data_IF_409127652310
#
_entry.id   IF_409127652310
#
_cell.length_a   1.000
_cell.length_b   1.000
_cell.length_c   1.000
_cell.angle_alpha   90.00
_cell.angle_beta   90.00
_cell.angle_gamma   90.00
#
_symmetry.space_group_name_H-M   'P 1'
#
loop_
_entity.id
_entity.type
_entity.pdbx_description
1 polymer ?
#
# COMPACT_ATOMS: atom_id res chain seq x y z
N UNK A 1 -33.15 49.52 -8.15
CA UNK A 1 -32.35 48.49 -8.78
C UNK A 1 -30.99 48.37 -8.80
N UNK A 2 -30.41 49.83 -9.22
CA UNK A 2 -28.81 50.15 -9.09
C UNK A 2 -28.10 49.54 -7.66
N UNK A 3 -29.03 50.21 -6.28
CA UNK A 3 -28.73 49.93 -5.08
C UNK A 3 -28.62 48.40 -4.66
N UNK A 4 -29.24 47.22 -5.22
CA UNK A 4 -28.97 46.60 -5.00
C UNK A 4 -28.50 45.47 -5.86
N UNK A 5 -28.03 45.61 -7.24
CA UNK A 5 -27.08 45.35 -7.94
C UNK A 5 -25.57 45.95 -7.44
N UNK A 6 -25.30 46.72 -6.89
CA UNK A 6 -23.89 46.87 -5.94
C UNK A 6 -24.12 45.82 -5.09
N UNK A 7 -25.16 45.93 -4.30
CA UNK A 7 -25.10 44.97 -2.92
C UNK A 7 -25.11 43.74 -3.32
N UNK A 8 -25.24 42.60 -4.57
CA UNK A 8 -25.30 41.78 -5.18
C UNK A 8 -23.53 41.55 -5.63
N UNK A 9 -23.07 42.40 -6.37
CA UNK A 9 -21.86 43.00 -6.55
C UNK A 9 -21.11 43.12 -5.69
N UNK A 10 -21.10 43.61 -4.71
CA UNK A 10 -20.11 43.29 -3.57
C UNK A 10 -20.36 41.88 -3.08
N UNK A 11 -21.28 41.93 -2.38
CA UNK A 11 -21.49 40.55 -1.97
C UNK A 11 -20.89 39.34 -2.52
N UNK A 12 -20.82 38.91 -3.87
CA UNK A 12 -19.96 38.43 -4.93
C UNK A 12 -18.64 38.87 -4.88
N UNK A 13 -18.12 39.76 -4.54
CA UNK A 13 -16.62 40.10 -4.17
C UNK A 13 -15.84 39.30 -3.03
N UNK A 14 -17.11 39.50 -1.99
CA UNK A 14 -16.79 39.79 -0.19
C UNK A 14 -16.85 37.69 -0.18
N UNK A 15 -17.60 37.38 -1.31
CA UNK A 15 -17.63 35.74 -1.11
C UNK A 15 -16.42 34.69 -1.49
N UNK A 16 -16.15 35.69 -2.76
CA UNK A 16 -14.95 35.03 -3.89
C UNK A 16 -13.40 35.70 -3.12
N UNK A 17 -13.43 36.69 -2.23
CA UNK A 17 -12.31 37.15 -1.76
C UNK A 17 -11.45 36.07 -1.23
N UNK A 18 -10.33 36.06 -2.05
CA UNK A 18 -8.71 35.12 -1.24
C UNK A 18 -8.51 34.85 0.23
N UNK A 19 -8.74 35.95 0.90
CA UNK A 19 -8.35 35.49 2.13
C UNK A 19 -9.55 34.61 3.21
N UNK A 20 -11.28 34.95 2.45
CA UNK A 20 -12.17 34.31 2.67
C UNK A 20 -12.14 32.48 2.51
N UNK A 21 -11.91 32.08 1.21
CA UNK A 21 -11.32 30.99 0.59
C UNK A 21 -10.57 30.25 1.27
N UNK A 22 -8.88 31.05 1.54
CA UNK A 22 -7.75 30.53 2.41
C UNK A 22 -8.29 30.16 3.70
N UNK A 23 -9.20 31.05 4.52
CA UNK A 23 -9.73 30.78 5.80
C UNK A 23 -10.71 29.49 6.10
N UNK A 24 -12.14 29.50 5.17
CA UNK A 24 -12.67 28.36 5.12
C UNK A 24 -12.25 26.79 4.80
N UNK A 25 -10.84 27.14 3.70
CA UNK A 25 -10.29 26.11 3.58
C UNK A 25 -9.33 25.91 5.15
N UNK A 26 -8.55 26.62 5.52
CA UNK A 26 -8.25 26.52 6.59
C UNK A 26 -8.84 25.79 8.17
N UNK A 27 -10.28 26.61 8.06
CA UNK A 27 -11.20 25.73 8.77
C UNK A 27 -11.60 24.23 8.89
N UNK A 28 -11.81 24.14 6.90
CA UNK A 28 -12.07 22.42 6.75
C UNK A 28 -11.19 21.34 6.74
N UNK A 29 -9.59 21.91 7.04
CA UNK A 29 -8.66 21.23 7.07
C UNK A 29 -8.60 21.05 8.48
N UNK A 30 -8.82 21.93 9.46
CA UNK A 30 -8.68 22.12 10.95
C UNK A 30 -9.67 21.15 11.75
N UNK A 31 -10.70 21.19 11.09
CA UNK A 31 -11.96 20.82 11.86
C UNK A 31 -12.49 18.68 10.77
N UNK A 32 -11.04 19.13 10.08
CA UNK A 32 -11.53 17.78 9.51
C UNK A 32 -12.44 17.55 8.17
N UNK A 33 -13.31 18.76 7.99
CA UNK A 33 -14.68 18.80 7.32
C UNK A 33 -14.56 18.11 5.79
N UNK A 34 -14.55 17.45 5.52
CA UNK A 34 -14.28 16.88 4.14
C UNK A 34 -15.64 16.98 3.06
N UNK A 35 -16.81 17.79 3.87
CA UNK A 35 -18.11 18.44 2.90
C UNK A 35 -17.85 19.65 2.27
N UNK A 36 -17.14 20.67 2.88
CA UNK A 36 -16.74 21.68 3.02
C UNK A 36 -15.33 21.88 1.57
N UNK A 37 -14.66 20.79 2.14
CA UNK A 37 -13.48 20.96 1.43
C UNK A 37 -13.87 20.31 -0.21
N UNK A 38 -14.56 19.21 -0.15
CA UNK A 38 -15.41 19.43 -1.43
C UNK A 38 -15.88 20.52 -2.55
N UNK A 39 -16.61 21.17 -1.40
CA UNK A 39 -16.78 22.00 -2.24
C UNK A 39 -15.83 23.30 -2.54
N UNK A 40 -14.58 23.58 -1.86
CA UNK A 40 -13.88 24.40 -2.22
C UNK A 40 -13.01 24.00 -3.19
N UNK A 41 -12.61 22.64 -3.54
CA UNK A 41 -11.07 22.37 -4.25
C UNK A 41 -11.61 21.24 -5.22
N UNK A 42 -10.85 21.24 -6.84
CA UNK A 42 -11.15 20.42 -7.36
C UNK A 42 -9.80 19.54 -8.00
N UNK A 43 -9.81 18.84 -8.48
CA UNK A 43 -8.88 17.96 -9.21
C UNK A 43 -8.71 17.63 -10.47
N UNK A 44 -8.10 18.16 -11.33
CA UNK A 44 -8.56 17.82 -12.79
C UNK A 44 -10.12 18.24 -13.36
N UNK A 45 -10.51 19.21 -13.11
CA UNK A 45 -11.36 19.98 -13.61
C UNK A 45 -13.00 19.33 -12.72
N UNK A 46 -12.70 18.34 -11.48
CA UNK A 46 -13.65 17.90 -11.14
C UNK A 46 -13.61 17.64 -9.57
N UNK A 47 -14.82 18.22 -8.84
CA UNK A 47 -14.94 18.18 -7.27
C UNK A 47 -14.40 16.73 -6.68
N UNK A 48 -13.68 16.55 -5.83
CA UNK A 48 -13.46 15.31 -5.46
C UNK A 48 -14.39 15.18 -4.76
N UNK A 49 -14.71 13.32 -4.77
CA UNK A 49 -15.11 12.94 -3.88
C UNK A 49 -14.83 12.59 -2.03
N UNK A 50 -15.60 12.14 -1.59
CA UNK A 50 -15.16 12.50 -0.03
C UNK A 50 -14.03 11.18 0.18
N UNK A 51 -13.95 9.97 -0.31
CA UNK A 51 -12.49 9.22 -0.67
C UNK A 51 -11.78 10.23 -0.65
N UNK A 52 -11.88 11.04 -1.88
CA UNK A 52 -10.40 11.64 -1.73
C UNK A 52 -10.06 12.90 -1.56
N UNK A 53 -11.52 13.30 -0.63
CA UNK A 53 -10.97 14.46 0.76
C UNK A 53 -10.55 14.24 1.97
N UNK A 54 -11.18 12.89 2.18
CA UNK A 54 -10.40 12.51 3.34
C UNK A 54 -8.87 11.55 2.55
N UNK A 55 -8.34 11.37 2.26
CA UNK A 55 -7.07 11.05 1.59
C UNK A 55 -6.47 12.38 1.75
N UNK A 56 -6.70 13.54 1.07
CA UNK A 56 -6.07 14.65 1.80
C UNK A 56 -5.69 15.30 2.81
N UNK A 57 -6.80 15.33 3.20
CA UNK A 57 -6.81 15.38 5.23
C UNK A 57 -5.66 14.33 5.63
N UNK A 58 -5.92 13.34 5.53
CA UNK A 58 -4.73 12.44 6.05
C UNK A 58 -3.22 12.43 5.60
N UNK A 59 -3.25 13.21 4.48
CA UNK A 59 -2.29 13.52 4.02
C UNK A 59 -1.23 14.64 4.67
N UNK A 60 -1.94 16.26 4.45
CA UNK A 60 -1.95 16.89 5.50
C UNK A 60 -1.07 16.61 6.94
N UNK A 61 -1.74 15.60 7.08
CA UNK A 61 -1.49 15.37 8.82
C UNK A 61 -0.36 14.61 8.79
N UNK A 62 -0.09 13.68 7.64
CA UNK A 62 1.46 13.08 7.82
C UNK A 62 2.59 13.95 7.30
N UNK A 63 2.42 15.03 6.94
CA UNK A 63 2.92 16.05 6.68
C UNK A 63 4.03 16.97 7.45
N UNK A 64 3.56 16.19 8.93
CA UNK A 64 3.93 17.31 10.01
C UNK A 64 2.87 18.27 10.49
N UNK A 65 1.54 17.95 9.90
CA UNK A 65 0.33 18.55 10.79
C UNK A 65 -0.01 20.14 10.20
N UNK A 66 -1.07 20.09 10.23
CA UNK A 66 -1.95 21.65 9.66
C UNK A 66 -1.30 22.60 9.93
N UNK A 67 -0.74 23.14 10.96
CA UNK A 67 -0.18 24.57 11.10
C UNK A 67 0.85 24.90 10.22
N UNK A 68 1.84 23.48 9.83
CA UNK A 68 2.59 23.89 8.45
C UNK A 68 2.18 24.19 7.09
N UNK A 69 1.24 23.47 7.16
CA UNK A 69 0.56 23.55 5.76
C UNK A 69 -0.07 24.97 5.53
N UNK A 70 -0.69 25.57 6.05
CA UNK A 70 -1.67 26.54 6.43
C UNK A 70 -0.82 28.34 6.97
N UNK A 71 0.37 27.97 7.27
CA UNK A 71 1.75 28.65 6.80
C UNK A 71 1.89 29.42 5.70
N UNK A 72 2.43 27.64 4.71
CA UNK A 72 2.50 27.29 2.87
C UNK A 72 1.44 28.33 2.27
N UNK A 73 0.03 27.60 2.55
CA UNK A 73 -0.93 28.17 2.50
C UNK A 73 -1.04 29.82 1.82
N UNK A 74 -0.96 30.30 3.32
CA UNK A 74 -1.45 31.97 3.72
C UNK A 74 0.16 32.37 2.98
N UNK A 75 1.13 32.46 2.98
CA UNK A 75 2.27 32.71 1.88
C UNK A 75 1.97 32.54 1.03
N UNK A 76 1.60 31.47 -0.31
CA UNK A 76 1.33 31.33 -1.28
C UNK A 76 0.00 32.49 -2.03
N UNK A 77 -0.68 32.54 -0.47
CA UNK A 77 -1.76 33.67 -1.41
C UNK A 77 -1.47 34.67 -0.86
N UNK A 78 -0.78 35.05 -0.19
CA UNK A 78 0.17 36.63 0.00
C UNK A 78 1.19 36.81 -1.23
N UNK A 79 1.59 35.90 -1.69
CA UNK A 79 2.39 36.33 -2.69
C UNK A 79 0.93 36.25 -4.32
N UNK A 80 0.35 35.74 -4.16
CA UNK A 80 -0.76 35.62 -5.67
C UNK A 80 -1.19 37.30 -5.56
N UNK A 81 -1.50 37.46 -4.29
CA UNK A 81 -2.26 38.67 -4.27
C UNK A 81 -0.77 40.43 -4.74
N UNK A 82 0.32 40.17 -4.16
CA UNK A 82 1.41 40.84 -4.42
C UNK A 82 1.44 40.96 -5.99
N UNK A 83 2.02 39.85 -6.64
CA UNK A 83 2.61 39.40 -7.43
C UNK A 83 1.92 39.71 -8.84
N UNK A 84 1.40 40.15 -9.95
CA UNK A 84 0.76 39.87 -11.13
C UNK A 84 0.79 38.21 -11.52
N UNK A 85 -0.18 37.39 -10.82
CA UNK A 85 0.74 36.00 -11.21
C UNK A 85 -0.79 35.83 -11.72
N UNK A 86 -1.25 34.92 -12.20
CA UNK A 86 -2.52 34.03 -12.34
C UNK A 86 -2.14 32.42 -11.69
N UNK A 87 -1.09 32.11 -10.89
CA UNK A 87 -1.07 31.13 -10.13
C UNK A 87 0.04 31.17 -9.33
N UNK A 88 -0.75 30.23 -7.98
CA UNK A 88 0.56 30.19 -7.11
C UNK A 88 1.01 28.65 -6.64
N UNK A 89 1.55 28.09 -6.43
CA UNK A 89 1.82 26.68 -5.96
C UNK A 89 1.96 26.74 -4.68
N UNK A 90 1.26 25.64 -3.72
CA UNK A 90 1.94 25.55 -2.09
C UNK A 90 2.38 24.44 -1.99
N UNK A 91 3.74 24.42 -1.96
CA UNK A 91 5.01 23.32 -1.57
C UNK A 91 4.52 23.00 -0.03
N UNK A 92 5.05 21.15 0.36
CA UNK A 92 5.29 20.90 1.37
C UNK A 92 6.45 19.88 1.07
N UNK A 93 7.64 20.25 2.03
CA UNK A 93 8.74 18.98 1.43
C UNK A 93 9.11 18.95 0.57
N UNK A 94 8.83 19.97 -0.64
CA UNK A 94 9.55 20.05 -2.27
C UNK A 94 8.43 19.29 -3.04
N UNK A 95 7.33 18.96 -2.55
CA UNK A 95 5.93 18.58 -3.50
C UNK A 95 5.11 19.50 -3.35
N UNK A 96 4.70 20.03 -4.54
CA UNK A 96 3.53 20.81 -5.00
C UNK A 96 2.26 19.82 -4.51
N UNK A 97 1.79 20.65 -3.56
CA UNK A 97 0.58 19.79 -2.84
C UNK A 97 -0.98 20.28 -3.05
N UNK A 98 -1.00 21.65 -3.13
CA UNK A 98 -1.81 22.83 -3.91
C UNK A 98 -1.75 23.81 -4.84
N UNK A 99 -2.44 23.64 -5.93
CA UNK A 99 -2.33 25.13 -6.36
C UNK A 99 -3.35 25.99 -6.74
N UNK A 100 -2.78 26.98 -6.36
CA UNK A 100 -3.97 28.40 -6.44
C UNK A 100 -4.20 29.01 -7.29
N UNK A 101 -5.47 29.04 -8.05
CA UNK A 101 -5.52 29.96 -9.90
C UNK A 101 -6.74 30.77 -9.32
N UNK A 102 -6.16 32.09 -10.04
CA UNK A 102 -6.42 33.62 -9.89
C UNK A 102 -7.36 33.58 -11.04
N UNK A 103 -8.73 33.33 -11.55
CA UNK A 103 -9.41 33.67 -12.46
C UNK A 103 -10.01 34.68 -12.48
N UNK A 104 -9.58 35.83 -13.41
CA UNK A 104 -10.46 37.00 -13.89
C UNK A 104 -11.80 36.88 -14.45
N UNK A 105 -13.05 37.22 -14.65
CA UNK A 105 -13.72 37.69 -14.66
C UNK A 105 -14.39 38.77 -14.76
N UNK A 106 -15.20 39.43 -16.27
CA UNK A 106 -16.07 40.56 -16.49
C UNK A 106 -14.91 41.72 -16.40
N UNK A 107 -14.60 41.94 -17.51
CA UNK A 107 -13.37 43.06 -17.99
C UNK A 107 -12.98 43.47 -16.91
N UNK A 108 -12.21 42.23 -15.83
CA UNK A 108 -10.80 42.46 -15.16
C UNK A 108 -11.65 42.56 -13.63
N UNK A 109 -12.81 43.26 -13.40
CA UNK A 109 -13.32 43.53 -12.25
C UNK A 109 -13.82 42.52 -11.08
N UNK A 110 -13.42 41.20 -11.59
CA UNK A 110 -13.74 40.15 -10.61
C UNK A 110 -12.54 39.22 -10.68
N UNK A 111 -12.14 38.50 -9.62
CA UNK A 111 -11.68 37.82 -9.12
C UNK A 111 -11.89 36.61 -8.40
N UNK A 112 -12.06 35.86 -9.19
CA UNK A 112 -11.98 34.43 -7.93
C UNK A 112 -11.22 33.45 -8.13
N UNK A 113 -11.09 32.56 -7.02
CA UNK A 113 -9.92 31.98 -6.89
C UNK A 113 -10.40 30.43 -6.49
N UNK A 114 -9.37 29.72 -7.63
CA UNK A 114 -9.88 27.79 -7.60
C UNK A 114 -8.20 27.54 -7.01
N UNK A 115 -8.98 26.46 -5.91
CA UNK A 115 -8.19 25.87 -5.38
C UNK A 115 -7.71 23.89 -5.97
N UNK A 116 -6.58 23.90 -6.53
CA UNK A 116 -6.76 22.85 -7.09
C UNK A 116 -5.81 21.50 -6.72
N UNK A 117 -6.26 20.08 -6.44
CA UNK A 117 -5.04 19.70 -5.97
C UNK A 117 -4.47 18.79 -7.05
N UNK A 118 -3.15 18.73 -7.52
CA UNK A 118 -2.53 17.73 -8.89
C UNK A 118 -2.82 16.28 -8.46
N UNK A 119 -2.85 15.42 -9.29
CA UNK A 119 -3.14 14.05 -9.29
C UNK A 119 -1.65 13.52 -9.37
N UNK A 120 -1.55 12.50 -8.99
CA UNK A 120 -0.29 11.47 -9.09
C UNK A 120 -0.64 10.20 -9.30
N UNK A 121 0.27 9.44 -10.58
CA UNK A 121 0.13 8.42 -10.89
C UNK A 121 1.20 7.41 -9.22
N UNK A 122 0.45 6.28 -9.17
CA UNK A 122 1.42 5.81 -8.13
C UNK A 122 2.08 4.39 -8.80
N UNK A 123 2.76 3.74 -8.38
CA UNK A 123 3.94 2.64 -8.82
C UNK A 123 3.99 1.70 -7.63
N UNK A 124 4.05 0.34 -8.51
CA UNK A 124 3.62 -0.82 -7.41
C UNK A 124 4.85 -1.98 -7.66
N UNK A 125 5.37 -2.09 -6.83
CA UNK A 125 6.98 -2.90 -7.31
C UNK A 125 6.00 -4.50 -6.75
N UNK A 126 5.59 -5.18 -8.25
CA UNK A 126 5.19 -6.37 -7.90
C UNK A 126 5.61 -7.68 -7.45
N UNK A 127 5.53 -8.44 -6.66
CA UNK A 127 6.19 -9.27 -5.73
C UNK A 127 5.47 -11.19 -6.19
N UNK A 128 4.54 -10.83 -6.86
CA UNK A 128 4.51 -12.05 -7.83
C UNK A 128 3.71 -12.14 -8.94
N UNK A 129 3.07 -13.32 -9.74
CA UNK A 129 2.58 -13.35 -10.95
C UNK A 129 0.78 -13.00 -10.64
N UNK A 130 0.24 -12.26 -11.25
CA UNK A 130 -0.98 -12.19 -10.74
C UNK A 130 -2.28 -11.27 -11.12
N UNK A 131 -3.30 -11.13 -10.27
CA UNK A 131 -3.73 -9.99 -10.82
C UNK A 131 -4.49 -9.18 -9.25
N UNK A 132 -3.99 -7.96 -9.53
CA UNK A 132 -4.42 -7.35 -8.21
C UNK A 132 -5.95 -6.38 -8.43
N UNK A 133 -6.82 -6.16 -7.50
CA UNK A 133 -8.27 -5.71 -7.80
C UNK A 133 -8.33 -4.25 -6.87
N UNK A 134 -8.74 -3.42 -7.10
CA UNK A 134 -9.27 -2.48 -5.91
C UNK A 134 -10.14 -1.27 -6.13
N UNK A 135 -10.73 -1.16 -5.16
CA UNK A 135 -11.83 -0.04 -5.23
C UNK A 135 -11.56 1.34 -5.17
N UNK A 136 -12.01 2.34 -5.83
CA UNK A 136 -11.58 3.77 -5.92
C UNK A 136 -13.08 4.67 -6.01
N UNK A 137 -13.52 5.43 -5.47
CA UNK A 137 -14.84 6.03 -5.78
C UNK A 137 -16.27 5.08 -6.15
N UNK A 138 -16.14 4.12 -5.46
CA UNK A 138 -17.34 2.99 -6.28
C UNK A 138 -16.47 2.13 -7.46
N UNK A 139 -15.74 2.82 -7.95
CA UNK A 139 -15.16 1.94 -9.24
C UNK A 139 -13.88 1.09 -8.63
N UNK A 140 -14.34 0.05 -9.57
CA UNK A 140 -13.56 -1.81 -9.82
C UNK A 140 -12.09 -1.26 -10.64
N UNK A 141 -11.03 -1.33 -9.83
CA UNK A 141 -9.81 -1.08 -11.17
C UNK A 141 -8.77 -2.72 -11.17
N UNK A 142 -8.42 -3.00 -11.96
CA UNK A 142 -8.28 -4.61 -12.38
C UNK A 142 -6.46 -4.17 -13.03
N UNK A 143 -5.33 -4.64 -12.35
CA UNK A 143 -4.29 -4.10 -12.85
C UNK A 143 -3.60 -5.76 -13.20
N UNK A 144 -2.76 -6.40 -14.39
CA UNK A 144 -1.77 -7.63 -13.89
C UNK A 144 -0.78 -6.88 -13.34
N UNK A 145 -0.77 -8.24 -12.68
CA UNK A 145 1.09 -8.13 -11.85
C UNK A 145 2.23 -9.44 -12.58
N UNK A 146 3.56 -8.56 -12.26
CA UNK A 146 4.16 -9.53 -13.12
C UNK A 146 5.60 -9.30 -12.76
N UNK A 147 5.56 -10.33 -11.53
CA UNK A 147 6.55 -10.67 -10.43
C UNK A 147 7.97 -9.78 -11.10
N UNK A 148 8.58 -8.77 -10.18
CA UNK A 148 10.06 -8.09 -10.32
C UNK A 148 10.09 -7.26 -11.37
N UNK A 149 8.53 -6.84 -11.91
CA UNK A 149 7.92 -5.25 -11.93
C UNK A 149 7.34 -4.62 -11.99
N UNK A 150 7.70 -2.69 -12.20
CA UNK A 150 6.99 -1.62 -11.64
C UNK A 150 5.67 -1.94 -12.28
N UNK A 151 4.45 -1.92 -11.53
CA UNK A 151 3.57 -1.74 -11.95
C UNK A 151 2.86 -0.60 -12.13
N UNK A 152 2.23 0.64 -12.92
CA UNK A 152 1.36 1.81 -13.04
C UNK A 152 -0.15 1.51 -12.40
N UNK A 153 -0.11 2.36 -11.43
CA UNK A 153 -1.44 2.77 -11.24
C UNK A 153 -2.27 4.28 -11.73
N UNK A 154 -3.44 4.10 -11.35
CA UNK A 154 -4.05 4.85 -11.83
C UNK A 154 -3.70 6.20 -11.38
N UNK A 155 -3.59 7.36 -11.69
CA UNK A 155 -3.64 8.61 -11.70
C UNK A 155 -4.71 8.83 -10.39
N UNK A 156 -4.47 9.71 -9.07
CA UNK A 156 -5.46 10.07 -8.23
C UNK A 156 -5.16 11.47 -8.07
N UNK A 157 -6.41 11.86 -7.08
CA UNK A 157 -6.25 13.35 -6.55
C UNK A 157 -5.08 13.00 -5.20
N UNK A 158 -3.73 14.28 -4.92
CA UNK A 158 -2.55 13.73 -3.90
C UNK A 158 -3.41 13.35 -2.61
N UNK A 159 -2.89 12.38 -2.01
CA UNK A 159 -3.81 12.25 -0.50
C UNK A 159 -2.79 10.81 -0.50
N UNK A 160 -3.49 10.55 1.28
CA UNK A 160 -2.92 9.02 1.95
C UNK A 160 -4.23 7.77 1.63
N UNK A 161 -3.89 7.02 0.60
CA UNK A 161 -5.25 6.41 0.81
C UNK A 161 -4.89 4.76 0.99
N UNK A 162 -5.96 4.05 2.01
CA UNK A 162 -6.17 2.92 2.19
C UNK A 162 -6.98 2.21 1.45
N UNK A 163 -7.08 1.41 0.37
CA UNK A 163 -8.31 0.92 -0.72
C UNK A 163 -8.69 -0.60 -0.36
N UNK A 164 -9.65 -0.54 -0.32
CA UNK A 164 -9.56 -2.62 -0.02
C UNK A 164 -9.51 -2.49 -1.70
N UNK A 165 -8.83 -4.10 -1.51
CA UNK A 165 -8.37 -4.73 -2.71
C UNK A 165 -7.94 -6.66 -2.71
N UNK A 166 -8.52 -7.05 -3.66
CA UNK A 166 -8.23 -8.26 -3.47
C UNK A 166 -7.37 -8.62 -4.64
N UNK A 167 -6.35 -9.50 -4.17
CA UNK A 167 -4.93 -10.13 -4.87
C UNK A 167 -5.41 -11.33 -5.71
N UNK A 168 -5.14 -11.88 -6.45
CA UNK A 168 -5.22 -13.25 -7.10
C UNK A 168 -4.19 -13.56 -8.13
N UNK A 169 -3.49 -14.75 -6.91
CA UNK A 169 -2.09 -15.25 -7.80
C UNK A 169 -2.51 -17.29 -7.54
N UNK A 170 -2.55 -17.49 -9.12
CA UNK A 170 -3.04 -19.00 -9.44
C UNK A 170 -4.74 -18.81 -9.08
N UNK A 171 -5.05 -19.97 -8.56
CA UNK A 171 -5.98 -20.14 -8.09
C UNK A 171 -6.70 -19.68 -6.84
N UNK A 172 -5.90 -18.85 -6.18
CA UNK A 172 -6.09 -18.32 -4.79
C UNK A 172 -6.40 -16.93 -4.95
N UNK A 173 -7.23 -16.56 -4.17
CA UNK A 173 -7.53 -15.13 -4.06
C UNK A 173 -6.77 -14.54 -2.73
N UNK A 174 -6.59 -13.41 -2.32
CA UNK A 174 -6.35 -12.97 -0.77
C UNK A 174 -6.71 -11.45 -1.02
N UNK A 175 -7.82 -11.28 0.31
CA UNK A 175 -8.31 -10.29 0.39
C UNK A 175 -7.70 -9.01 1.60
N UNK A 176 -7.49 -7.98 1.57
CA UNK A 176 -6.97 -6.88 2.18
C UNK A 176 -6.55 -5.36 1.25
N UNK A 177 -5.86 -4.73 1.40
CA UNK A 177 -5.66 -3.44 1.23
C UNK A 177 -4.58 -3.17 0.65
N UNK A 178 -4.33 -2.00 -0.71
CA UNK A 178 -3.48 -1.44 -1.58
C UNK A 178 -3.50 0.09 -0.52
N UNK A 179 -2.56 0.45 -0.22
CA UNK A 179 -2.21 1.50 0.37
C UNK A 179 -1.19 2.48 -0.50
N UNK A 180 -1.97 3.76 -0.92
CA UNK A 180 -1.25 4.91 -1.93
C UNK A 180 -0.82 5.85 -0.72
N UNK A 181 0.63 6.11 -0.40
CA UNK A 181 1.46 6.64 0.38
C UNK A 181 2.48 7.69 -0.78
N UNK A 182 2.58 8.99 -0.37
CA UNK A 182 3.64 9.75 -0.79
C UNK A 182 4.75 9.79 -0.14
N UNK A 183 5.46 9.76 -0.42
CA UNK A 183 6.92 9.69 0.40
C UNK A 183 7.77 10.96 -0.26
N UNK A 184 8.47 11.41 0.01
CA UNK A 184 9.58 12.82 0.04
C UNK A 184 10.03 12.47 -1.46
N UNK A 185 10.35 11.25 -2.06
CA UNK A 185 10.99 10.95 -2.94
C UNK A 185 10.15 10.28 -3.99
N UNK A 186 8.70 10.16 -3.83
CA UNK A 186 8.17 8.84 -4.91
C UNK A 186 6.55 9.00 -4.76
N UNK A 187 5.71 8.37 -5.15
CA UNK A 187 4.50 7.82 -5.33
C UNK A 187 4.32 6.21 -5.46
N UNK A 188 4.65 5.48 -4.20
CA UNK A 188 5.06 4.36 -3.68
C UNK A 188 3.69 3.59 -3.71
N UNK A 189 2.70 2.72 -4.04
CA UNK A 189 1.73 1.93 -3.26
C UNK A 189 2.65 0.82 -3.06
N UNK A 190 2.32 0.33 -1.79
CA UNK A 190 1.85 -0.84 -1.00
C UNK A 190 1.42 -2.13 -1.12
N UNK A 191 1.89 -3.44 -0.61
CA UNK A 191 0.67 -3.96 -0.79
C UNK A 191 0.58 -4.49 0.91
N UNK A 192 -0.76 -4.27 1.31
CA UNK A 192 -1.07 -4.41 2.71
C UNK A 192 -2.14 -5.99 2.80
N UNK A 193 -1.54 -7.05 2.28
CA UNK A 193 -2.37 -8.31 2.52
C UNK A 193 -1.38 -9.17 3.07
N UNK A 194 -2.63 -10.20 4.27
CA UNK A 194 -2.41 -10.66 5.36
C UNK A 194 -1.92 -12.61 4.86
N UNK A 195 -0.65 -12.42 4.49
CA UNK A 195 -0.05 -13.50 3.98
C UNK A 195 1.03 -13.86 4.57
N UNK A 196 1.10 -15.32 4.34
CA UNK A 196 2.02 -16.62 4.31
C UNK A 196 3.31 -16.79 3.85
N UNK A 197 4.53 -16.57 4.11
CA UNK A 197 5.50 -16.81 3.29
C UNK A 197 7.07 -17.31 4.20
N UNK A 198 7.24 -18.21 3.88
CA UNK A 198 8.48 -18.62 4.22
C UNK A 198 9.59 -18.86 3.83
N UNK A 199 10.33 -19.21 4.58
CA UNK A 199 12.57 -20.29 3.88
C UNK A 199 12.12 -21.20 4.94
N UNK A 200 12.82 -22.34 4.30
CA UNK A 200 12.98 -23.47 5.45
C UNK A 200 14.59 -23.84 5.61
N UNK A 201 14.85 -23.65 6.83
CA UNK A 201 16.25 -24.58 7.17
C UNK A 201 15.79 -25.26 8.39
N UNK A 202 16.78 -26.81 7.99
CA UNK A 202 16.73 -28.12 8.43
C UNK A 202 17.86 -28.02 9.28
N UNK A 203 17.12 -29.05 10.68
CA UNK A 203 18.46 -29.44 11.75
C UNK A 203 18.59 -30.81 11.61
N UNK A 204 19.73 -31.58 12.05
CA UNK A 204 19.83 -33.01 12.27
C UNK A 204 19.46 -33.69 10.97
N UNK A 205 20.06 -32.81 9.76
CA UNK A 205 19.41 -33.40 8.32
C UNK A 205 20.57 -34.07 7.57
N UNK A 206 21.73 -34.29 8.47
CA UNK A 206 23.22 -34.74 7.25
C UNK A 206 22.69 -35.94 6.85
N UNK A 207 21.65 -37.20 7.67
CA UNK A 207 21.48 -37.85 7.05
C UNK A 207 20.64 -38.68 5.92
N UNK A 208 20.09 -37.29 5.47
CA UNK A 208 19.19 -37.36 4.30
C UNK A 208 19.59 -37.32 2.91
N UNK A 209 19.57 -37.81 2.16
CA UNK A 209 19.82 -37.80 1.13
C UNK A 209 18.95 -36.73 0.15
N UNK A 210 17.67 -36.99 0.44
CA UNK A 210 16.43 -36.83 0.21
C UNK A 210 15.37 -36.27 1.04
N UNK A 211 15.14 -34.77 1.22
CA UNK A 211 14.12 -34.34 1.82
C UNK A 211 12.53 -34.01 1.17
N UNK A 212 11.94 -34.06 1.35
CA UNK A 212 10.12 -33.58 1.12
C UNK A 212 9.81 -32.80 1.77
N UNK A 213 9.03 -31.74 1.53
CA UNK A 213 8.34 -30.50 2.38
C UNK A 213 7.05 -31.29 2.20
N UNK A 214 6.00 -31.32 3.65
CA UNK A 214 4.85 -31.26 3.44
C UNK A 214 3.81 -30.10 4.01
N UNK A 215 2.85 -29.71 3.48
CA UNK A 215 2.26 -28.35 4.24
C UNK A 215 0.89 -28.78 3.86
N UNK A 216 0.56 -28.73 5.38
CA UNK A 216 -1.36 -29.32 5.63
C UNK A 216 -1.12 -30.70 5.27
N UNK A 217 -0.64 -31.85 5.51
CA UNK A 217 -0.50 -33.08 4.89
C UNK A 217 -0.41 -33.41 3.75
N UNK A 218 0.08 -32.44 2.60
CA UNK A 218 -0.21 -32.20 1.50
C UNK A 218 1.49 -32.54 0.72
N UNK A 219 2.82 -33.61 0.91
CA UNK A 219 3.50 -33.33 0.09
C UNK A 219 3.57 -32.64 -1.52
N UNK A 220 4.70 -31.53 -0.98
CA UNK A 220 4.59 -30.60 -1.99
C UNK A 220 5.93 -30.54 -2.75
N UNK A 221 6.44 -31.79 -2.73
CA UNK A 221 7.54 -32.06 -3.23
C UNK A 221 9.09 -31.97 -2.44
N UNK A 222 10.10 -32.02 -3.61
CA UNK A 222 12.13 -31.99 -2.70
C UNK A 222 11.50 -30.64 -1.88
N UNK A 223 11.97 -30.97 -0.50
CA UNK A 223 12.27 -29.55 0.05
C UNK A 223 13.73 -28.96 -0.34
N UNK A 224 13.78 -27.50 -0.68
CA UNK A 224 14.50 -26.42 -0.98
C UNK A 224 15.28 -25.56 0.29
N UNK A 225 16.12 -25.75 0.84
CA UNK A 225 16.99 -24.82 1.56
C UNK A 225 16.62 -23.54 1.02
N UNK A 226 16.39 -22.57 1.72
CA UNK A 226 16.49 -21.14 1.32
C UNK A 226 15.55 -20.44 0.32
N UNK A 227 14.73 -21.08 -0.26
CA UNK A 227 13.91 -20.24 -1.42
C UNK A 227 12.55 -20.25 -0.63
N UNK A 228 11.93 -19.12 -0.91
CA UNK A 228 11.23 -18.29 -0.24
C UNK A 228 9.31 -19.41 -0.98
N UNK A 229 8.61 -20.40 -0.10
CA UNK A 229 7.54 -20.48 -0.56
C UNK A 229 6.18 -19.69 0.17
N UNK A 230 5.45 -19.78 -0.83
CA UNK A 230 4.18 -19.22 -0.83
C UNK A 230 4.07 -17.89 -1.92
N UNK A 231 3.17 -17.35 -1.93
CA UNK A 231 2.27 -16.80 -1.04
C UNK A 231 1.19 -17.57 -0.56
N UNK A 232 0.84 -18.26 0.80
CA UNK A 232 -0.01 -18.54 1.14
C UNK A 232 -0.92 -17.73 2.25
N UNK A 233 -2.51 -17.90 2.26
CA UNK A 233 -3.47 -17.08 3.35
C UNK A 233 -3.08 -16.48 4.24
N UNK A 234 -3.16 -15.58 5.10
CA UNK A 234 -2.97 -15.47 6.14
C UNK A 234 -3.65 -16.21 7.33
N UNK A 235 -5.06 -16.11 6.78
CA UNK A 235 -5.99 -16.43 7.53
C UNK A 235 -6.17 -18.17 8.11
N UNK A 236 -5.48 -18.86 7.00
CA UNK A 236 -5.35 -20.60 7.03
C UNK A 236 -4.55 -20.62 8.25
N UNK A 237 -4.68 -22.13 8.97
CA UNK A 237 -3.95 -22.83 9.36
C UNK A 237 -2.46 -23.10 8.28
N UNK A 238 -1.22 -23.01 8.69
CA UNK A 238 -0.04 -23.24 7.60
C UNK A 238 1.00 -24.26 8.32
N UNK A 239 0.26 -26.08 9.04
CA UNK A 239 1.20 -26.70 9.27
C UNK A 239 2.75 -27.43 8.51
N UNK A 240 3.44 -27.15 8.33
CA UNK A 240 4.78 -27.15 7.64
C UNK A 240 5.60 -28.09 8.49
N UNK A 241 6.22 -29.29 7.99
CA UNK A 241 7.31 -30.36 8.19
C UNK A 241 7.95 -30.74 7.13
N UNK A 242 8.74 -31.88 7.10
CA UNK A 242 9.84 -32.33 6.79
C UNK A 242 9.85 -33.67 6.54
N UNK A 243 9.98 -34.46 5.43
CA UNK A 243 10.06 -35.75 5.75
C UNK A 243 11.89 -35.89 5.14
N UNK A 244 12.17 -36.80 6.09
CA UNK A 244 13.69 -37.50 5.30
C UNK A 244 13.91 -38.93 5.18
N UNK A 245 14.35 -38.75 4.28
CA UNK A 245 14.29 -40.41 4.13
C UNK A 245 16.10 -41.18 4.36
N UNK A 246 15.70 -42.35 5.26
CA UNK A 246 17.32 -43.04 5.35
C UNK A 246 16.80 -45.19 4.58
N UNK A 247 17.25 -45.30 3.32
CA UNK A 247 16.59 -45.97 2.81
C UNK A 247 15.54 -46.16 2.68
N UNK A 248 14.48 -47.19 2.94
CA UNK A 248 12.77 -46.91 3.05
C UNK A 248 12.22 -46.70 3.99
N UNK A 249 12.72 -45.83 5.10
CA UNK A 249 12.17 -45.38 5.67
C UNK A 249 11.94 -44.25 6.04
N UNK A 250 11.20 -43.56 6.35
CA UNK A 250 10.66 -41.98 6.35
C UNK A 250 10.77 -41.39 8.15
N UNK A 251 11.53 -40.36 8.38
CA UNK A 251 11.40 -39.26 9.31
C UNK A 251 10.80 -38.60 9.48
N UNK A 252 9.85 -38.31 10.16
CA UNK A 252 9.35 -36.51 10.61
C UNK A 252 10.27 -35.28 11.39
N UNK A 253 10.04 -34.34 10.70
CA UNK A 253 10.82 -33.22 11.48
C UNK A 253 9.94 -32.64 12.74
N UNK A 254 9.58 -32.38 13.27
CA UNK A 254 9.05 -31.36 14.56
C UNK A 254 7.83 -30.55 13.51
N UNK A 255 6.56 -30.05 13.22
CA UNK A 255 5.98 -29.81 13.06
C UNK A 255 5.67 -28.05 13.60
N UNK A 256 5.72 -27.12 12.47
CA UNK A 256 5.61 -25.81 12.45
C UNK A 256 4.40 -24.81 11.92
N UNK A 257 3.60 -24.17 12.53
CA UNK A 257 2.38 -23.49 11.85
C UNK A 257 3.09 -22.05 11.84
N UNK A 258 2.94 -21.39 10.42
CA UNK A 258 3.72 -20.60 10.02
C UNK A 258 3.19 -19.31 10.24
N UNK A 259 3.57 -18.28 10.88
CA UNK A 259 2.57 -16.88 11.48
C UNK A 259 2.26 -16.44 10.14
N UNK A 260 1.29 -15.46 10.06
CA UNK A 260 0.86 -14.73 8.85
C UNK A 260 2.13 -13.18 9.09
N UNK A 261 2.42 -12.59 7.81
CA UNK A 261 2.91 -11.41 7.81
C UNK A 261 2.38 -10.11 6.78
N UNK A 262 2.92 -9.03 6.66
CA UNK A 262 2.84 -8.26 6.12
C UNK A 262 3.22 -8.30 4.72
N UNK A 263 2.98 -8.21 3.89
CA UNK A 263 2.89 -8.44 2.30
C UNK A 263 4.98 -7.73 2.20
N UNK A 264 5.32 -6.66 3.04
CA UNK A 264 6.01 -5.92 2.62
C UNK A 264 7.54 -6.69 3.55
N UNK A 265 6.97 -7.63 4.55
CA UNK A 265 7.85 -7.90 5.08
C UNK A 265 8.97 -9.07 4.89
N UNK A 266 9.58 -9.51 5.49
CA UNK A 266 10.80 -10.60 5.27
C UNK A 266 10.13 -12.26 5.25
N UNK A 267 10.28 -12.82 4.42
CA UNK A 267 9.56 -14.34 4.82
C UNK A 267 10.13 -14.94 6.40
N UNK A 268 9.47 -15.53 6.57
CA UNK A 268 9.50 -16.21 8.07
C UNK A 268 10.97 -17.36 7.61
N UNK A 269 11.74 -17.59 9.15
CA UNK A 269 12.35 -18.54 8.87
C UNK A 269 11.75 -19.78 10.01
N UNK A 270 11.46 -20.63 8.78
CA UNK A 270 10.62 -21.85 10.08
C UNK A 270 12.08 -23.05 9.92
N UNK A 271 12.09 -23.85 10.76
CA UNK A 271 12.99 -24.47 11.22
C UNK A 271 12.63 -25.67 11.84
N UNK A 272 12.78 -26.49 10.71
CA UNK A 272 12.49 -28.06 10.55
C UNK A 272 13.75 -28.89 10.94
N UNK A 273 13.44 -29.61 12.58
CA UNK A 273 14.21 -30.47 13.30
C UNK A 273 13.87 -31.57 13.73
N UNK A 274 14.80 -32.59 12.90
CA UNK A 274 14.70 -34.07 12.63
C UNK A 274 14.94 -34.73 14.42
N UNK A 275 14.29 -35.39 14.57
CA UNK A 275 14.64 -36.29 16.03
C UNK A 275 16.04 -37.17 15.41
N UNK A 276 17.09 -36.98 15.93
CA UNK A 276 18.55 -37.37 15.95
C UNK A 276 18.79 -39.05 16.64
N UNK A 277 18.51 -39.09 17.38
CA UNK A 277 18.44 -39.98 17.95
C UNK A 277 17.63 -41.33 17.59
N UNK A 278 16.33 -40.88 16.84
CA UNK A 278 15.20 -41.80 16.10
C UNK A 278 16.29 -42.13 14.81
N UNK A 279 16.74 -41.18 13.76
CA UNK A 279 17.50 -41.13 12.89
C UNK A 279 18.36 -42.16 13.23
N UNK A 280 19.35 -42.37 13.96
CA UNK A 280 21.13 -43.09 14.02
C UNK A 280 20.00 -44.61 14.63
N UNK A 281 19.31 -44.78 15.38
CA UNK A 281 19.12 -46.09 16.41
C UNK A 281 18.72 -47.11 14.77
N UNK A 282 17.98 -46.13 13.76
CA UNK A 282 17.67 -47.20 12.39
C UNK A 282 18.94 -47.05 12.21
N UNK A 283 19.74 -46.25 11.48
CA UNK A 283 20.44 -46.09 11.03
C UNK A 283 21.75 -47.10 10.91
N UNK A 284 21.95 -47.73 12.30
CA UNK A 284 22.72 -48.63 12.91
C UNK A 284 22.65 -49.73 12.44
N UNK A 285 21.19 -49.72 12.92
CA UNK A 285 20.69 -51.75 13.19
C UNK A 285 20.76 -51.59 11.79
N UNK A 286 20.49 -50.83 10.40
CA UNK A 286 20.33 -51.61 9.01
C UNK A 286 21.90 -51.61 8.60
N UNK A 287 22.79 -51.00 8.87
CA UNK A 287 24.45 -51.11 8.61
C UNK A 287 24.41 -52.82 9.18
N UNK A 288 24.25 -52.95 10.46
CA UNK A 288 24.51 -54.28 11.09
C UNK A 288 23.65 -55.19 10.61
N UNK A 289 22.28 -55.35 10.00
CA UNK A 289 21.74 -56.15 9.02
C UNK A 289 22.29 -56.78 7.98
N UNK A 290 23.07 -55.20 6.84
CA UNK A 290 24.02 -55.47 5.91
C UNK A 290 25.23 -56.62 6.23
N UNK A 291 25.64 -56.34 7.53
CA UNK A 291 26.89 -57.47 7.57
C UNK A 291 26.76 -58.32 7.88
N UNK A 292 25.71 -58.85 8.69
CA UNK A 292 24.91 -60.06 9.11
C UNK A 292 24.55 -60.80 7.60
N UNK A 293 24.41 -60.26 6.64
CA UNK A 293 23.46 -60.68 5.48
C UNK A 293 24.66 -61.56 4.10
N UNK A 294 25.56 -60.63 4.13
CA UNK A 294 26.87 -61.40 3.42
C UNK A 294 27.93 -61.66 4.38
N UNK A 295 27.87 -62.72 5.38
CA UNK A 295 28.27 -63.82 5.65
C UNK A 295 27.78 -64.25 5.73
#
# INVERSE_FOLDING_TARGET
MTIILISILSFYRLENALDKKVQLFSDAIDHKNTDQLIELVISNNQQLTNEEAKAYVSLINSFGGNKKFLHQLTSAAYHLKQNKGKTQDVELEGVTILTIHQQIHLFGLFKNFQFEIPRFNFTLDAKDNGKLTYRLNNKKYNVRLVKGHIVSLNAVPLGEYKLDATKKIGNRTYDGNIIFSLKKYGTLAKEDFSEKRFKVTTKNSYMFNKMDLVINDKNVGRLKDYITYGPFSGEDDLLVYGVGYVGNQAFKSNEVNVPSINSDESPVNVVLTFNEAEVFSQSDHQLNKKIHKNK
#
